data_IF_184611629163
#
_entry.id   IF_184611629163
#
_cell.length_a   1.000
_cell.length_b   1.000
_cell.length_c   1.000
_cell.angle_alpha   90.00
_cell.angle_beta   90.00
_cell.angle_gamma   90.00
#
_symmetry.space_group_name_H-M   'P 1'
#
loop_
_entity.id
_entity.type
_entity.pdbx_description
1 polymer ?
#
# COMPACT_ATOMS: atom_id res chain seq x y z
N UNK A 1 24.72 -2.30 22.61
CA UNK A 1 25.06 -0.96 22.59
C UNK A 1 23.66 -0.57 21.47
N UNK A 2 22.76 0.04 21.79
CA UNK A 2 21.30 0.39 21.16
C UNK A 2 22.07 1.87 20.67
N UNK A 3 22.71 2.01 19.47
CA UNK A 3 22.92 2.63 18.49
C UNK A 3 20.84 3.18 17.86
N UNK A 4 20.48 3.90 18.69
CA UNK A 4 19.04 4.03 18.29
C UNK A 4 19.60 5.37 17.00
N UNK A 5 19.37 4.27 15.95
CA UNK A 5 18.75 4.87 14.57
C UNK A 5 18.57 6.25 14.43
N UNK A 6 18.94 7.99 13.86
CA UNK A 6 17.82 8.62 13.91
C UNK A 6 16.88 8.48 12.87
N UNK A 7 15.35 8.23 13.46
CA UNK A 7 14.44 7.87 12.50
C UNK A 7 14.49 9.39 11.38
N UNK A 8 14.37 8.80 10.00
CA UNK A 8 14.15 10.16 9.25
C UNK A 8 12.65 10.46 9.29
N UNK A 9 12.31 11.30 10.23
CA UNK A 9 10.88 11.33 10.82
C UNK A 9 10.14 12.23 9.67
N UNK A 10 9.77 11.44 8.74
CA UNK A 10 9.08 12.36 7.75
C UNK A 10 7.91 12.71 8.45
N UNK A 11 7.27 13.83 8.25
CA UNK A 11 6.08 14.42 9.37
C UNK A 11 4.90 13.68 9.12
N UNK A 12 4.20 12.73 9.73
CA UNK A 12 3.04 11.93 9.70
C UNK A 12 2.17 13.13 9.80
N UNK A 13 1.28 13.34 8.86
CA UNK A 13 0.04 13.59 8.13
C UNK A 13 -1.34 13.27 8.85
N UNK A 14 -1.22 12.99 10.23
CA UNK A 14 -2.07 12.43 11.20
C UNK A 14 -1.80 12.11 12.18
N UNK A 15 -2.70 11.18 12.94
CA UNK A 15 -2.77 10.78 14.33
C UNK A 15 -1.93 9.24 14.32
N UNK A 16 -2.14 8.42 13.16
CA UNK A 16 -1.79 7.30 12.82
C UNK A 16 -0.94 7.20 11.64
N UNK A 17 0.00 6.06 11.83
CA UNK A 17 0.66 5.72 11.03
C UNK A 17 0.41 4.16 10.94
N UNK A 18 0.61 3.62 9.82
CA UNK A 18 0.73 1.75 9.69
C UNK A 18 1.25 1.74 8.02
N UNK A 19 1.77 0.42 8.15
CA UNK A 19 2.42 -0.08 7.33
C UNK A 19 1.25 -1.08 6.24
N UNK A 20 0.99 -0.62 5.42
CA UNK A 20 -0.12 -1.56 4.08
C UNK A 20 0.86 -1.77 2.94
N UNK A 21 0.37 -3.25 2.64
CA UNK A 21 0.91 -3.53 1.38
C UNK A 21 -0.02 -2.70 0.24
N UNK A 22 0.49 -2.28 -0.85
CA UNK A 22 -0.44 -1.72 -1.70
C UNK A 22 -0.87 -2.69 -3.00
N UNK A 23 -0.86 -3.39 -2.70
CA UNK A 23 -1.96 -4.51 -3.87
C UNK A 23 -3.19 -4.61 -3.60
N UNK A 24 -4.07 -5.10 -4.78
CA UNK A 24 -5.53 -5.34 -4.94
C UNK A 24 -6.12 -6.57 -4.54
N UNK A 25 -5.28 -7.63 -3.56
CA UNK A 25 -5.53 -8.69 -3.75
C UNK A 25 -6.23 -9.26 -2.18
N UNK A 26 -6.97 -8.03 -1.56
CA UNK A 26 -7.45 -7.99 -0.03
C UNK A 26 -6.16 -7.92 1.09
N UNK A 27 -6.95 -8.53 1.84
CA UNK A 27 -5.91 -7.93 3.50
C UNK A 27 -4.38 -9.31 3.70
N UNK A 28 -3.57 -8.68 3.76
CA UNK A 28 -2.59 -9.56 4.50
C UNK A 28 -1.53 -9.34 2.98
N UNK A 29 -1.11 -7.81 3.24
CA UNK A 29 0.48 -7.73 2.53
C UNK A 29 0.75 -8.27 0.83
N UNK A 30 -0.22 -7.98 0.58
CA UNK A 30 -0.36 -8.49 -1.13
C UNK A 30 0.49 -7.22 -1.72
N UNK A 31 1.45 -6.70 -2.25
CA UNK A 31 1.71 -5.90 -3.33
C UNK A 31 2.99 -4.99 -2.31
N UNK A 32 3.60 -4.01 -2.96
CA UNK A 32 4.55 -3.33 -2.23
C UNK A 32 4.46 -2.82 -1.26
N UNK A 33 5.22 -2.38 0.00
CA UNK A 33 4.60 -2.10 1.24
C UNK A 33 4.77 -0.70 0.86
N UNK A 34 3.69 -0.26 1.46
CA UNK A 34 3.82 1.24 1.78
C UNK A 34 3.61 1.93 3.43
N UNK A 35 3.85 3.47 3.44
CA UNK A 35 3.47 3.97 4.41
C UNK A 35 2.14 4.57 4.36
N UNK A 36 1.19 4.41 5.43
CA UNK A 36 -0.08 4.99 5.25
C UNK A 36 -0.33 6.06 6.14
N UNK A 37 -0.92 7.36 6.37
CA UNK A 37 -0.82 8.21 7.53
C UNK A 37 -2.20 8.22 7.28
N UNK A 38 -3.14 8.58 8.81
CA UNK A 38 -4.57 8.08 9.00
C UNK A 38 -4.93 9.21 10.09
N UNK A 39 -5.72 9.91 9.81
CA UNK A 39 -6.17 11.18 10.39
C UNK A 39 -7.98 10.81 10.65
N UNK A 40 -8.54 11.20 11.95
CA UNK A 40 -9.62 10.34 12.47
C UNK A 40 -10.30 9.22 11.70
N UNK A 41 -9.60 8.24 11.81
CA UNK A 41 -10.11 7.17 10.91
C UNK A 41 -9.88 6.89 9.52
N UNK A 42 -9.20 8.26 8.59
CA UNK A 42 -9.61 8.45 7.34
C UNK A 42 -7.89 8.39 6.49
N UNK A 43 -7.54 7.91 5.26
CA UNK A 43 -6.50 7.55 4.81
C UNK A 43 -6.32 9.03 4.62
N UNK A 44 -5.06 9.94 4.76
CA UNK A 44 -4.66 11.23 4.05
C UNK A 44 -3.79 11.23 3.01
N UNK A 45 -2.58 10.29 3.44
CA UNK A 45 -1.70 10.16 2.32
C UNK A 45 -0.97 8.77 2.21
N UNK A 46 -0.75 7.76 0.82
CA UNK A 46 -0.37 6.90 0.73
C UNK A 46 1.25 7.03 0.32
N UNK A 47 2.31 6.70 0.62
CA UNK A 47 3.96 7.26 0.03
C UNK A 47 4.55 5.32 0.14
N UNK A 48 5.59 5.21 -0.66
CA UNK A 48 6.18 3.84 -0.27
C UNK A 48 7.00 3.78 0.98
N UNK A 49 7.33 2.89 1.20
CA UNK A 49 8.20 2.73 2.68
C UNK A 49 9.68 2.67 1.69
N UNK A 50 10.21 3.94 2.97
CA UNK A 50 11.74 3.42 2.58
C UNK A 50 12.29 3.10 4.23
N UNK A 51 13.17 1.86 3.18
CA UNK A 51 13.56 1.05 4.16
C UNK A 51 14.76 2.04 5.50
N UNK A 52 15.26 2.88 4.91
CA UNK A 52 15.92 3.74 6.16
C UNK A 52 15.08 4.51 7.13
N UNK A 53 14.14 4.12 6.96
CA UNK A 53 12.63 4.81 8.15
C UNK A 53 13.17 4.41 9.35
N UNK A 54 13.61 3.38 9.47
CA UNK A 54 13.85 2.31 10.80
C UNK A 54 14.98 1.38 10.85
N UNK A 55 15.71 1.54 10.27
CA UNK A 55 16.81 0.99 9.97
C UNK A 55 18.01 1.35 9.40
N UNK A 56 19.21 1.28 9.61
CA UNK A 56 20.67 1.92 9.18
C UNK A 56 20.79 1.21 7.78
N UNK A 57 21.19 1.71 6.63
CA UNK A 57 22.07 1.40 5.44
C UNK A 57 22.77 0.17 5.58
N UNK A 58 23.93 0.32 6.58
CA UNK A 58 24.97 -0.42 6.91
C UNK A 58 24.47 -2.40 7.22
N UNK A 59 23.01 -1.73 8.12
CA UNK A 59 22.43 -3.06 8.28
C UNK A 59 22.23 -4.18 7.30
N UNK A 60 21.91 -3.60 5.88
CA UNK A 60 21.57 -4.63 4.59
C UNK A 60 22.61 -4.86 4.04
N UNK A 61 22.18 -6.26 3.61
CA UNK A 61 23.09 -6.89 2.56
C UNK A 61 22.96 -6.33 0.92
N UNK A 62 22.75 -5.25 0.57
CA UNK A 62 22.71 -4.62 -0.65
C UNK A 62 23.26 -4.89 -1.70
N UNK A 63 22.61 -5.89 -3.02
CA UNK A 63 23.23 -6.14 -4.18
C UNK A 63 24.11 -5.16 -4.77
N UNK A 64 25.22 -5.47 -5.38
CA UNK A 64 26.01 -4.66 -6.03
C UNK A 64 26.59 -5.27 -7.25
N UNK A 65 26.17 -4.23 -8.65
CA UNK A 65 26.39 -5.16 -9.83
C UNK A 65 27.62 -4.60 -10.31
N UNK A 66 28.63 -4.31 -11.18
CA UNK A 66 30.03 -3.63 -11.61
C UNK A 66 29.77 -3.95 -13.31
N UNK A 67 29.33 -3.09 -14.02
CA UNK A 67 29.13 -3.61 -15.30
C UNK A 67 29.44 -1.60 -16.02
N UNK A 68 30.34 -1.72 -17.52
CA UNK A 68 30.16 -1.08 -18.07
C UNK A 68 30.93 0.41 -17.12
N UNK A 69 31.88 -0.17 -16.49
CA UNK A 69 32.31 1.32 -15.71
C UNK A 69 32.08 2.23 -14.61
N UNK A 70 30.75 1.30 -14.62
CA UNK A 70 29.07 2.01 -13.19
C UNK A 70 29.07 0.69 -12.08
N UNK A 71 29.16 1.38 -11.15
CA UNK A 71 28.02 0.58 -10.33
C UNK A 71 26.61 0.90 -10.43
N UNK A 72 25.34 -0.38 -10.24
CA UNK A 72 24.77 -0.21 -9.92
C UNK A 72 24.18 -1.04 -8.70
N UNK A 73 23.19 -0.20 -7.76
CA UNK A 73 22.44 -1.08 -6.79
C UNK A 73 21.05 -0.79 -6.80
N UNK A 74 20.52 -1.22 -5.75
CA UNK A 74 18.79 -0.98 -5.52
C UNK A 74 19.16 0.16 -4.79
N UNK A 75 17.42 0.22 -5.07
CA UNK A 75 16.95 2.00 -4.41
C UNK A 75 16.73 1.40 -2.74
N UNK A 76 16.31 2.36 -2.11
CA UNK A 76 16.32 1.89 -0.62
C UNK A 76 14.78 2.68 -0.54
N UNK A 77 13.66 2.30 -1.04
CA UNK A 77 12.46 2.48 -0.95
C UNK A 77 11.61 1.51 -1.93
N UNK A 78 10.73 1.32 -1.62
CA UNK A 78 9.45 0.14 -2.23
C UNK A 78 9.22 0.96 -3.65
N UNK A 79 8.82 -0.32 -4.74
CA UNK A 79 8.99 0.10 -5.67
C UNK A 79 7.54 0.40 -6.27
N UNK A 80 6.74 1.45 -5.31
CA UNK A 80 4.93 1.14 -5.77
C UNK A 80 4.55 2.06 -6.85
N UNK A 81 3.62 1.10 -7.53
CA UNK A 81 2.84 1.38 -8.77
C UNK A 81 1.87 2.68 -8.68
N UNK A 82 1.45 3.57 -9.74
CA UNK A 82 0.56 4.42 -9.74
C UNK A 82 -0.75 4.28 -8.58
N UNK A 83 -1.65 3.14 -8.98
CA UNK A 83 -2.31 2.32 -8.63
C UNK A 83 -2.40 2.28 -7.20
N UNK A 84 -0.94 2.02 -6.15
CA UNK A 84 -0.91 1.86 -5.07
C UNK A 84 -1.10 3.18 -4.22
N UNK A 85 -0.49 4.32 -4.88
CA UNK A 85 -0.06 5.50 -4.49
C UNK A 85 -1.58 5.81 -4.78
N UNK A 86 -2.48 5.88 -5.18
CA UNK A 86 -3.88 6.39 -5.43
C UNK A 86 -5.04 5.60 -4.86
N UNK A 87 -4.82 4.72 -3.71
CA UNK A 87 -5.39 4.05 -3.55
C UNK A 87 -6.62 4.21 -2.39
N UNK A 88 -6.46 5.45 -2.54
CA UNK A 88 -7.33 6.19 -1.43
C UNK A 88 -8.62 6.62 -2.02
N UNK A 89 -8.41 6.43 -3.52
CA UNK A 89 -9.53 7.13 -3.74
C UNK A 89 -9.99 6.15 -4.54
N UNK A 90 -9.73 4.71 -4.63
CA UNK A 90 -10.87 3.44 -4.47
C UNK A 90 -11.40 3.48 -3.54
N UNK A 91 -10.54 3.45 -2.04
CA UNK A 91 -11.64 3.13 -0.90
C UNK A 91 -12.25 4.61 -0.90
N UNK A 92 -12.12 5.47 -0.65
CA UNK A 92 -13.71 6.24 -0.88
C UNK A 92 -14.40 6.75 -2.24
N UNK A 93 -14.16 5.73 -2.93
CA UNK A 93 -15.07 6.45 -4.25
C UNK A 93 -16.85 6.10 -4.38
N UNK A 94 -16.89 7.33 -5.18
CA UNK A 94 -19.07 7.76 -4.65
C UNK A 94 -19.68 6.15 -5.29
N UNK A 95 -17.99 5.26 -6.51
CA UNK A 95 -19.30 3.98 -7.38
C UNK A 95 -18.78 3.46 -6.17
N UNK A 96 -18.61 3.28 -4.91
CA UNK A 96 -18.34 1.74 -3.86
C UNK A 96 -19.90 1.31 -3.29
N UNK A 97 -20.18 0.06 -3.81
CA UNK A 97 -21.03 -0.71 -3.34
C UNK A 97 -21.24 -0.59 -2.15
N UNK A 98 -22.33 0.12 -1.55
CA UNK A 98 -22.46 -0.07 -0.26
C UNK A 98 -22.75 -1.07 0.53
N UNK A 99 -23.99 -1.71 0.02
CA UNK A 99 -24.94 -2.79 0.45
C UNK A 99 -25.23 -3.53 -0.31
N UNK A 100 -25.54 -5.12 0.15
CA UNK A 100 -25.64 -5.84 -0.90
C UNK A 100 -26.87 -5.48 -1.87
N UNK A 101 -26.82 -5.98 -3.21
CA UNK A 101 -27.85 -5.49 -4.32
C UNK A 101 -27.93 -6.69 -4.88
N UNK A 102 -29.89 -7.03 -5.24
CA UNK A 102 -30.77 -8.00 -6.31
C UNK A 102 -31.31 -7.23 -6.85
N UNK A 103 -31.13 -7.68 -8.42
CA UNK A 103 -31.17 -7.79 -9.69
C UNK A 103 -32.98 -7.57 -9.57
N UNK A 104 -33.47 -6.94 -9.86
CA UNK A 104 -34.57 -6.29 -9.81
C UNK A 104 -35.62 -7.67 -10.70
N UNK A 105 -35.19 -7.90 -11.68
CA UNK A 105 -35.86 -8.87 -12.85
C UNK A 105 -35.21 -10.43 -12.38
N UNK A 106 -34.08 -10.49 -10.66
CA UNK A 106 -33.69 -11.45 -10.63
C UNK A 106 -34.77 -12.54 -9.92
N UNK A 107 -35.34 -14.03 -9.38
CA UNK A 107 -35.72 -14.82 -8.99
C UNK A 107 -35.44 -16.17 -9.37
N UNK A 108 -34.93 -16.38 -7.92
CA UNK A 108 -33.97 -17.53 -7.37
C UNK A 108 -35.35 -18.53 -8.01
N UNK A 109 -36.65 -18.84 -7.86
CA UNK A 109 -37.35 -19.53 -8.06
C UNK A 109 -37.74 -19.94 -9.45
N UNK A 110 -36.76 -19.37 -10.47
CA UNK A 110 -36.76 -19.48 -11.63
C UNK A 110 -38.79 -18.39 -12.65
N UNK A 111 -38.33 -18.31 -13.77
CA UNK A 111 -39.23 -17.07 -14.65
C UNK A 111 -40.50 -17.91 -14.72
N UNK A 112 -41.80 -17.58 -14.79
CA UNK A 112 -42.82 -18.12 -15.09
C UNK A 112 -42.80 -18.87 -16.65
N UNK A 113 -42.88 -20.53 -16.19
CA UNK A 113 -42.31 -20.86 -17.05
C UNK A 113 -41.28 -21.66 -17.51
N UNK A 114 -40.62 -21.13 -16.58
CA UNK A 114 -39.07 -22.20 -17.17
C UNK A 114 -38.69 -23.53 -16.49
N UNK A 115 -39.03 -24.37 -17.48
CA UNK A 115 -39.16 -25.46 -17.43
C UNK A 115 -38.59 -26.56 -18.54
#
# INVERSE_FOLDING_TARGET
>A
MDTKHPKNDTPVKGDKQVIRGAGLMGNGDSGPPTWVDVKDGKITRIRPLHYEDEYDKKGFNLWKIEARGKTLEPPLRASVGPIGLTYKKRVYSKNRVRYPLKRVDWDPSGAPGST
#
